data_IF_340020933018
#
_entry.id   IF_340020933018
#
_cell.length_a   1.000
_cell.length_b   1.000
_cell.length_c   1.000
_cell.angle_alpha   90.00
_cell.angle_beta   90.00
_cell.angle_gamma   90.00
#
_symmetry.space_group_name_H-M   'P 1'
#
loop_
_entity.id
_entity.type
_entity.pdbx_description
1 polymer ?
2 non-polymer ?
3 water ?
#
# COMPACT_ATOMS: atom_id res chain seq x y z
N UNK A 1 -14.21 -12.71 3.27
CA UNK A 1 -13.61 -13.35 2.14
C UNK A 1 -12.11 -13.50 2.27
N UNK A 2 -11.60 -14.38 1.46
CA UNK A 2 -10.21 -14.53 1.21
C UNK A 2 -9.94 -14.08 -0.20
N UNK A 3 -8.91 -13.27 -0.39
CA UNK A 3 -8.52 -12.95 -1.77
C UNK A 3 -7.06 -13.06 -1.95
N UNK A 4 -6.76 -13.54 -3.13
CA UNK A 4 -5.41 -13.60 -3.66
C UNK A 4 -5.00 -12.26 -4.32
N UNK A 5 -3.70 -12.13 -4.67
CA UNK A 5 -3.13 -10.87 -5.08
C UNK A 5 -2.64 -10.77 -6.47
N UNK A 6 -3.15 -11.67 -7.36
CA UNK A 6 -2.81 -11.58 -8.77
C UNK A 6 -3.44 -10.37 -9.45
N UNK A 7 -4.55 -9.88 -8.88
CA UNK A 7 -5.09 -8.63 -9.30
C UNK A 7 -5.14 -7.65 -8.10
N UNK A 8 -5.34 -6.40 -8.38
CA UNK A 8 -5.45 -5.41 -7.28
C UNK A 8 -6.59 -5.72 -6.41
N UNK A 9 -6.45 -5.62 -5.10
CA UNK A 9 -7.55 -6.03 -4.11
C UNK A 9 -8.53 -4.88 -3.94
N UNK A 10 -9.42 -4.79 -4.95
CA UNK A 10 -10.36 -3.67 -4.96
C UNK A 10 -11.69 -4.13 -4.35
N UNK A 11 -12.28 -3.30 -3.52
CA UNK A 11 -13.57 -3.54 -2.90
C UNK A 11 -14.52 -2.36 -3.10
N UNK A 12 -15.78 -2.62 -2.99
CA UNK A 12 -16.79 -1.56 -2.96
C UNK A 12 -16.99 -0.98 -1.63
N UNK A 13 -17.07 0.38 -1.59
CA UNK A 13 -17.32 1.13 -0.41
C UNK A 13 -18.56 2.00 -0.58
N UNK A 14 -19.16 2.30 0.53
CA UNK A 14 -20.29 3.27 0.64
C UNK A 14 -20.04 4.26 1.74
N UNK A 15 -19.95 5.48 1.42
CA UNK A 15 -19.63 6.57 2.33
C UNK A 15 -20.36 7.79 2.00
N UNK A 16 -21.02 8.35 3.01
CA UNK A 16 -21.81 9.49 2.81
C UNK A 16 -22.83 9.34 1.71
N UNK A 17 -23.45 8.13 1.59
CA UNK A 17 -24.42 7.89 0.60
C UNK A 17 -23.94 7.75 -0.88
N UNK A 18 -22.63 7.63 -1.05
CA UNK A 18 -22.08 7.46 -2.35
C UNK A 18 -21.25 6.24 -2.41
N UNK A 19 -21.26 5.66 -3.58
CA UNK A 19 -20.63 4.38 -3.82
C UNK A 19 -19.38 4.61 -4.63
N UNK A 20 -18.33 3.98 -4.13
CA UNK A 20 -17.05 4.03 -4.82
C UNK A 20 -16.31 2.69 -4.74
N UNK A 21 -15.20 2.57 -5.40
CA UNK A 21 -14.29 1.46 -5.22
C UNK A 21 -13.00 1.98 -4.60
N UNK A 22 -12.33 1.06 -3.93
CA UNK A 22 -11.07 1.43 -3.21
C UNK A 22 -10.21 0.17 -3.08
N UNK A 23 -8.91 0.39 -2.99
CA UNK A 23 -7.93 -0.67 -2.94
C UNK A 23 -7.61 -0.93 -1.47
N UNK A 24 -7.73 -2.20 -1.04
CA UNK A 24 -7.33 -2.60 0.33
C UNK A 24 -5.80 -2.57 0.38
N UNK A 25 -5.22 -1.73 1.20
CA UNK A 25 -3.78 -1.36 1.05
C UNK A 25 -3.06 -1.53 2.41
N UNK A 26 -2.44 -2.69 2.57
CA UNK A 26 -1.69 -2.90 3.82
C UNK A 26 -0.48 -2.01 3.97
N UNK A 27 -0.01 -1.34 2.95
CA UNK A 27 1.03 -0.37 3.04
C UNK A 27 0.65 1.01 3.47
N UNK A 28 -0.65 1.24 3.64
CA UNK A 28 -1.17 2.53 4.00
C UNK A 28 -1.64 2.53 5.48
N UNK A 29 -1.06 3.46 6.27
CA UNK A 29 -1.46 3.53 7.63
C UNK A 29 -2.95 4.07 7.69
N UNK A 30 -3.28 4.97 6.76
CA UNK A 30 -4.57 5.71 6.81
C UNK A 30 -5.32 5.52 5.48
N UNK A 31 -6.62 5.69 5.55
CA UNK A 31 -7.52 5.64 4.42
C UNK A 31 -7.58 7.00 3.72
N UNK A 32 -7.44 7.00 2.41
CA UNK A 32 -7.40 8.23 1.67
C UNK A 32 -8.28 8.07 0.44
N UNK A 33 -9.29 8.95 0.29
CA UNK A 33 -10.19 8.92 -0.84
C UNK A 33 -10.17 10.22 -1.60
N UNK A 34 -10.33 10.18 -2.90
CA UNK A 34 -10.33 11.43 -3.62
C UNK A 34 -11.73 11.87 -4.07
N UNK A 35 -12.53 10.91 -4.43
CA UNK A 35 -13.55 11.39 -5.37
C UNK A 35 -14.89 11.67 -4.60
N UNK A 36 -14.82 12.23 -3.34
CA UNK A 36 -15.89 12.18 -2.26
C UNK A 36 -16.16 13.50 -1.48
N UNK A 37 -17.49 13.80 -1.20
CA UNK A 37 -18.04 14.80 -0.27
C UNK A 37 -18.37 14.36 1.05
N UNK A 38 -17.63 14.98 2.04
CA UNK A 38 -17.99 14.72 3.40
C UNK A 38 -18.46 15.97 4.00
N UNK A 39 -19.41 15.88 4.85
CA UNK A 39 -19.94 17.06 5.53
C UNK A 39 -19.16 17.32 6.79
N UNK A 40 -19.36 18.51 7.35
CA UNK A 40 -18.80 18.83 8.68
C UNK A 40 -17.40 19.35 8.68
N UNK A 41 -16.94 19.47 9.92
CA UNK A 41 -15.61 19.96 10.25
C UNK A 41 -14.47 19.00 9.78
N UNK A 42 -13.27 19.56 9.54
CA UNK A 42 -12.08 18.76 9.16
C UNK A 42 -10.84 19.52 9.48
N UNK A 43 -9.71 18.85 9.50
CA UNK A 43 -8.38 19.45 9.77
C UNK A 43 -7.39 19.17 8.63
N UNK A 44 -6.52 20.14 8.29
CA UNK A 44 -5.45 19.98 7.26
C UNK A 44 -4.49 18.96 7.79
N UNK A 45 -3.98 18.12 6.90
CA UNK A 45 -2.96 17.10 7.22
C UNK A 45 -2.08 16.89 5.99
N UNK A 46 -0.82 16.54 6.11
CA UNK A 46 -0.01 16.35 4.92
C UNK A 46 0.35 14.90 5.02
N UNK A 47 0.33 14.15 4.06
CA UNK A 47 0.73 12.77 4.19
C UNK A 47 1.84 12.52 3.22
N UNK A 48 2.68 11.55 3.54
CA UNK A 48 3.80 11.36 2.69
C UNK A 48 3.90 9.99 2.01
N UNK A 49 3.73 10.04 0.68
CA UNK A 49 3.77 8.83 -0.13
C UNK A 49 4.98 8.81 -1.02
N UNK A 50 5.10 7.77 -1.84
CA UNK A 50 6.33 7.64 -2.52
C UNK A 50 6.73 8.93 -3.19
N UNK A 51 5.80 9.59 -3.90
CA UNK A 51 6.16 10.62 -4.91
C UNK A 51 6.41 12.00 -4.34
N UNK A 52 6.38 12.07 -3.01
CA UNK A 52 6.60 13.31 -2.34
C UNK A 52 5.64 13.53 -1.19
N UNK A 53 4.80 14.58 -1.36
CA UNK A 53 3.74 14.99 -0.38
C UNK A 53 2.37 15.11 -1.04
N UNK A 54 1.29 14.93 -0.24
CA UNK A 54 -0.06 15.38 -0.66
C UNK A 54 -0.76 15.98 0.56
N UNK A 55 -1.49 17.07 0.34
CA UNK A 55 -2.17 17.81 1.40
C UNK A 55 -3.61 17.31 1.39
N UNK A 56 -4.12 16.92 2.56
CA UNK A 56 -5.42 16.22 2.68
C UNK A 56 -6.27 16.87 3.72
N UNK A 57 -7.58 16.66 3.62
CA UNK A 57 -8.51 16.96 4.73
C UNK A 57 -8.77 15.74 5.55
N UNK A 58 -8.58 15.85 6.84
CA UNK A 58 -8.93 14.82 7.81
C UNK A 58 -10.29 14.98 8.35
N UNK A 59 -11.14 14.00 8.04
CA UNK A 59 -12.51 13.79 8.65
C UNK A 59 -12.55 12.66 9.65
N UNK A 60 -13.03 12.96 10.88
CA UNK A 60 -13.03 12.01 11.98
C UNK A 60 -14.39 11.39 12.11
N UNK A 61 -14.42 10.17 12.57
CA UNK A 61 -15.66 9.46 12.88
C UNK A 61 -16.72 9.41 11.77
N UNK A 62 -16.16 8.99 10.62
CA UNK A 62 -16.90 8.88 9.38
C UNK A 62 -17.41 7.48 9.30
N UNK A 63 -18.72 7.38 9.19
CA UNK A 63 -19.33 6.11 8.90
C UNK A 63 -18.97 5.63 7.48
N UNK A 64 -18.50 4.38 7.32
CA UNK A 64 -18.15 3.80 6.00
C UNK A 64 -18.42 2.38 5.91
N UNK A 65 -19.02 1.89 4.83
CA UNK A 65 -19.24 0.45 4.54
C UNK A 65 -18.19 -0.02 3.62
N UNK A 66 -17.49 -1.09 4.01
CA UNK A 66 -16.38 -1.61 3.18
C UNK A 66 -16.69 -3.08 2.88
N UNK A 67 -16.89 -3.44 1.65
CA UNK A 67 -17.26 -4.77 1.26
C UNK A 67 -18.42 -5.28 2.16
N UNK A 68 -19.40 -4.44 2.48
CA UNK A 68 -20.53 -4.81 3.28
C UNK A 68 -20.44 -4.58 4.81
N UNK A 69 -19.26 -4.28 5.38
CA UNK A 69 -19.07 -4.09 6.79
C UNK A 69 -19.04 -2.66 7.27
N UNK A 70 -19.94 -2.27 8.11
CA UNK A 70 -20.03 -0.97 8.63
C UNK A 70 -18.96 -0.65 9.69
N UNK A 71 -18.18 0.49 9.56
CA UNK A 71 -17.25 0.84 10.50
C UNK A 71 -17.29 2.35 10.63
N UNK A 72 -16.57 2.95 11.56
CA UNK A 72 -16.47 4.37 11.68
C UNK A 72 -15.00 4.64 11.91
N UNK A 73 -14.44 5.62 11.22
CA UNK A 73 -13.15 6.06 11.56
C UNK A 73 -12.75 7.17 10.74
N UNK A 74 -11.48 7.40 10.71
CA UNK A 74 -10.91 8.50 10.07
C UNK A 74 -10.73 8.26 8.61
N UNK A 75 -11.15 9.23 7.88
CA UNK A 75 -11.03 9.27 6.43
C UNK A 75 -10.32 10.54 6.00
N UNK A 76 -9.30 10.39 5.20
CA UNK A 76 -8.62 11.52 4.59
C UNK A 76 -9.12 11.71 3.21
N UNK A 77 -9.42 12.99 2.85
CA UNK A 77 -9.81 13.37 1.51
C UNK A 77 -8.74 14.22 0.84
N UNK A 78 -8.29 13.83 -0.33
CA UNK A 78 -7.27 14.54 -1.06
C UNK A 78 -6.87 13.81 -2.29
N UNK A 79 -5.95 14.40 -3.08
CA UNK A 79 -5.67 13.80 -4.36
C UNK A 79 -4.80 12.52 -4.10
N UNK A 80 -5.28 11.50 -4.69
CA UNK A 80 -4.60 10.22 -4.60
C UNK A 80 -4.94 9.63 -5.92
N UNK A 81 -3.95 8.96 -6.48
CA UNK A 81 -4.31 8.40 -7.78
C UNK A 81 -5.32 7.20 -7.69
N UNK A 82 -5.43 6.59 -6.49
CA UNK A 82 -6.39 5.56 -6.26
C UNK A 82 -6.91 5.69 -4.87
N UNK A 83 -8.21 5.49 -4.71
CA UNK A 83 -8.82 5.44 -3.40
C UNK A 83 -8.17 4.23 -2.67
N UNK A 84 -7.89 4.42 -1.37
CA UNK A 84 -7.11 3.51 -0.55
C UNK A 84 -7.80 3.29 0.80
N UNK A 85 -7.99 2.03 1.16
CA UNK A 85 -8.42 1.68 2.51
C UNK A 85 -7.15 1.26 3.25
N UNK A 86 -6.83 1.99 4.28
CA UNK A 86 -5.61 1.70 5.09
C UNK A 86 -5.89 0.87 6.29
N UNK A 87 -4.78 0.64 7.04
CA UNK A 87 -4.89 -0.25 8.16
C UNK A 87 -5.83 0.30 9.23
N UNK A 88 -5.98 1.63 9.33
CA UNK A 88 -6.93 2.16 10.31
C UNK A 88 -8.29 1.57 10.23
N UNK A 89 -8.74 1.30 9.03
CA UNK A 89 -10.02 0.66 8.85
C UNK A 89 -9.99 -0.86 8.60
N UNK A 90 -8.88 -1.39 8.00
CA UNK A 90 -8.75 -2.80 7.88
C UNK A 90 -8.72 -3.58 9.22
N UNK A 91 -8.12 -2.90 10.22
CA UNK A 91 -8.15 -3.56 11.53
C UNK A 91 -9.55 -3.76 12.10
N UNK A 92 -10.43 -2.84 11.72
CA UNK A 92 -11.85 -2.93 12.11
C UNK A 92 -12.55 -4.11 11.47
N UNK A 93 -12.08 -4.53 10.31
CA UNK A 93 -12.61 -5.74 9.66
C UNK A 93 -11.99 -7.06 10.09
N UNK A 94 -11.00 -6.97 10.99
CA UNK A 94 -10.20 -8.12 11.45
C UNK A 94 -9.37 -8.72 10.29
N UNK A 95 -8.91 -7.84 9.38
CA UNK A 95 -8.19 -8.34 8.24
C UNK A 95 -6.78 -8.86 8.65
N UNK A 96 -6.39 -9.92 7.97
CA UNK A 96 -5.06 -10.46 8.06
C UNK A 96 -4.39 -10.73 6.73
N UNK A 97 -3.06 -10.71 6.70
CA UNK A 97 -2.27 -11.22 5.60
C UNK A 97 -1.79 -12.59 6.00
N UNK A 98 -1.80 -13.52 5.05
CA UNK A 98 -1.46 -14.82 5.23
C UNK A 98 -0.53 -15.24 4.18
N UNK A 99 0.61 -15.89 4.58
CA UNK A 99 1.37 -16.69 3.63
C UNK A 99 2.17 -17.88 4.20
N UNK B 1 3.06 -17.50 7.73
CA UNK B 1 2.51 -16.82 8.89
C UNK B 1 1.21 -16.11 8.56
N UNK B 2 0.48 -15.86 9.60
CA UNK B 2 -0.63 -14.99 9.62
C UNK B 2 -0.26 -13.72 10.38
N UNK B 3 -0.56 -12.56 9.82
CA UNK B 3 -0.40 -11.38 10.62
C UNK B 3 -1.58 -10.54 10.54
N UNK B 4 -1.77 -9.87 11.65
CA UNK B 4 -2.74 -8.81 11.78
C UNK B 4 -2.16 -7.43 11.40
N UNK B 5 -3.03 -6.40 11.33
CA UNK B 5 -2.62 -5.13 10.80
C UNK B 5 -2.69 -3.98 11.74
N UNK B 6 -2.60 -4.28 13.06
CA UNK B 6 -2.53 -3.18 14.04
C UNK B 6 -1.17 -2.44 14.00
N UNK B 7 -0.15 -3.15 13.52
CA UNK B 7 1.15 -2.57 13.25
C UNK B 7 1.47 -2.70 11.73
N UNK B 8 2.41 -1.96 11.27
CA UNK B 8 2.85 -2.11 9.85
C UNK B 8 3.38 -3.46 9.59
N UNK B 9 3.00 -4.12 8.51
CA UNK B 9 3.42 -5.53 8.18
C UNK B 9 4.82 -5.59 7.61
N UNK B 10 5.79 -5.43 8.53
CA UNK B 10 7.19 -5.36 8.10
C UNK B 10 7.84 -6.74 8.19
N UNK B 11 8.61 -7.12 7.17
CA UNK B 11 9.32 -8.36 7.10
C UNK B 11 10.78 -8.13 6.78
N UNK B 12 11.59 -9.09 7.11
CA UNK B 12 13.00 -9.11 6.68
C UNK B 12 13.20 -9.68 5.36
N UNK B 13 14.06 -9.00 4.57
CA UNK B 13 14.43 -9.36 3.25
C UNK B 13 15.97 -9.53 3.15
N UNK B 14 16.35 -10.37 2.23
CA UNK B 14 17.77 -10.54 1.83
C UNK B 14 17.88 -10.48 0.35
N UNK B 15 18.67 -9.57 -0.14
CA UNK B 15 18.83 -9.28 -1.56
C UNK B 15 20.18 -8.85 -1.83
N UNK B 16 20.80 -9.48 -2.82
CA UNK B 16 22.12 -9.18 -3.19
C UNK B 16 23.08 -9.23 -2.04
N UNK B 17 22.90 -10.20 -1.13
CA UNK B 17 23.71 -10.32 0.04
C UNK B 17 23.56 -9.26 1.16
N UNK B 18 22.52 -8.45 1.02
CA UNK B 18 22.24 -7.30 1.89
C UNK B 18 20.94 -7.60 2.64
N UNK B 19 20.86 -7.30 3.91
CA UNK B 19 19.66 -7.51 4.73
C UNK B 19 19.01 -6.18 4.98
N UNK B 20 17.71 -6.22 4.74
CA UNK B 20 16.87 -5.04 4.91
C UNK B 20 15.50 -5.42 5.49
N UNK B 21 14.71 -4.42 5.85
CA UNK B 21 13.30 -4.63 6.14
C UNK B 21 12.46 -3.93 5.08
N UNK B 22 11.26 -4.46 4.94
CA UNK B 22 10.32 -3.94 3.90
C UNK B 22 8.91 -4.19 4.35
N UNK B 23 7.99 -3.34 3.85
CA UNK B 23 6.59 -3.44 4.15
C UNK B 23 5.92 -4.33 3.12
N UNK B 24 5.14 -5.28 3.57
CA UNK B 24 4.26 -6.05 2.68
C UNK B 24 3.07 -5.20 2.27
N UNK B 25 2.96 -4.86 1.02
CA UNK B 25 2.09 -3.71 0.60
C UNK B 25 1.13 -4.17 -0.51
N UNK B 26 -0.07 -4.52 -0.10
CA UNK B 26 -1.05 -4.97 -1.11
C UNK B 26 -1.49 -3.84 -2.02
N UNK B 27 -1.27 -2.60 -1.71
CA UNK B 27 -1.54 -1.52 -2.59
C UNK B 27 -0.52 -1.23 -3.63
N UNK B 28 0.60 -1.93 -3.63
CA UNK B 28 1.68 -1.72 -4.55
C UNK B 28 1.69 -2.86 -5.58
N UNK B 29 1.66 -2.45 -6.88
CA UNK B 29 1.69 -3.44 -7.88
C UNK B 29 3.17 -4.05 -7.91
N UNK B 30 4.16 -3.21 -7.66
CA UNK B 30 5.58 -3.56 -7.89
C UNK B 30 6.34 -3.34 -6.57
N UNK B 31 7.44 -4.03 -6.41
CA UNK B 31 8.37 -3.94 -5.30
C UNK B 31 9.36 -2.82 -5.52
N UNK B 32 9.54 -1.96 -4.53
CA UNK B 32 10.38 -0.81 -4.68
C UNK B 32 11.25 -0.69 -3.43
N UNK B 33 12.58 -0.72 -3.62
CA UNK B 33 13.54 -0.61 -2.53
C UNK B 33 14.43 0.60 -2.67
N UNK B 34 14.82 1.26 -1.62
CA UNK B 34 15.68 2.43 -1.73
C UNK B 34 17.12 2.08 -1.34
N UNK B 35 17.28 1.23 -0.37
CA UNK B 35 18.57 1.44 0.30
C UNK B 35 19.58 0.38 -0.17
N UNK B 36 19.60 0.03 -1.49
CA UNK B 36 20.13 -1.27 -2.03
C UNK B 36 20.94 -1.22 -3.40
N UNK B 37 22.18 -1.81 -3.45
CA UNK B 37 22.96 -2.10 -4.69
C UNK B 37 22.63 -3.36 -5.40
N UNK B 38 22.20 -3.20 -6.68
CA UNK B 38 22.06 -4.38 -7.53
C UNK B 38 23.05 -4.32 -8.68
N UNK B 39 23.63 -5.48 -9.04
CA UNK B 39 24.53 -5.51 -10.17
C UNK B 39 23.76 -5.58 -11.44
N UNK B 40 24.49 -5.40 -12.56
CA UNK B 40 23.95 -5.68 -13.89
C UNK B 40 23.17 -4.54 -14.52
N UNK B 41 22.64 -4.89 -15.68
CA UNK B 41 21.81 -3.93 -16.44
C UNK B 41 20.44 -3.68 -15.83
N UNK B 42 19.88 -2.53 -16.17
CA UNK B 42 18.53 -2.13 -15.69
C UNK B 42 17.84 -1.18 -16.62
N UNK B 43 16.50 -0.97 -16.53
CA UNK B 43 15.85 0.12 -17.39
C UNK B 43 15.20 1.23 -16.55
N UNK B 44 15.20 2.51 -17.00
CA UNK B 44 14.49 3.61 -16.34
C UNK B 44 12.99 3.31 -16.35
N UNK B 45 12.34 3.69 -15.27
CA UNK B 45 10.86 3.61 -15.14
C UNK B 45 10.35 4.73 -14.28
N UNK B 46 9.13 5.14 -14.56
CA UNK B 46 8.52 6.09 -13.68
C UNK B 46 7.44 5.29 -13.15
N UNK B 47 7.26 5.45 -11.86
CA UNK B 47 6.18 4.79 -11.27
C UNK B 47 5.40 5.86 -10.65
N UNK B 48 4.22 5.61 -10.51
CA UNK B 48 3.48 6.68 -9.98
C UNK B 48 3.29 6.33 -8.54
N UNK B 49 2.56 7.15 -7.85
CA UNK B 49 2.69 7.25 -6.41
C UNK B 49 1.81 8.28 -5.88
N UNK B 50 1.55 8.25 -4.61
CA UNK B 50 0.59 9.10 -4.03
C UNK B 50 0.99 10.53 -4.20
N UNK B 51 2.14 11.03 -3.72
CA UNK B 51 2.46 12.46 -3.90
C UNK B 51 3.11 12.86 -5.24
N UNK B 52 2.90 12.05 -6.29
CA UNK B 52 3.37 12.34 -7.58
C UNK B 52 4.01 11.21 -8.35
N UNK B 53 5.31 11.39 -8.58
CA UNK B 53 6.09 10.57 -9.51
C UNK B 53 7.39 10.23 -8.84
N UNK B 54 7.92 9.05 -9.12
CA UNK B 54 9.36 8.77 -8.77
C UNK B 54 9.96 8.05 -9.93
N UNK B 55 11.23 8.38 -10.18
CA UNK B 55 12.03 7.81 -11.23
C UNK B 55 12.81 6.67 -10.56
N UNK B 56 12.72 5.49 -11.17
CA UNK B 56 13.28 4.24 -10.60
C UNK B 56 14.10 3.50 -11.61
N UNK B 57 15.01 2.69 -11.10
CA UNK B 57 15.69 1.63 -11.92
C UNK B 57 14.96 0.33 -11.82
N UNK B 58 14.58 -0.22 -12.93
CA UNK B 58 14.08 -1.57 -13.00
C UNK B 58 15.10 -2.60 -13.21
N UNK B 59 15.23 -3.51 -12.23
CA UNK B 59 16.09 -4.76 -12.26
C UNK B 59 15.28 -5.99 -12.41
N UNK B 60 15.57 -6.79 -13.46
CA UNK B 60 14.76 -7.97 -13.73
C UNK B 60 15.41 -9.20 -13.16
N UNK B 61 14.59 -10.15 -12.79
CA UNK B 61 15.08 -11.48 -12.37
C UNK B 61 16.12 -11.48 -11.26
N UNK B 62 15.69 -10.75 -10.22
CA UNK B 62 16.47 -10.52 -9.04
C UNK B 62 16.10 -11.53 -8.01
N UNK B 63 17.11 -12.27 -7.59
CA UNK B 63 16.89 -13.21 -6.49
C UNK B 63 16.62 -12.42 -5.19
N UNK B 64 15.55 -12.76 -4.41
CA UNK B 64 15.24 -12.11 -3.13
C UNK B 64 14.63 -13.01 -2.15
N UNK B 65 15.01 -13.01 -0.91
CA UNK B 65 14.44 -13.81 0.17
C UNK B 65 13.57 -12.93 1.01
N UNK B 66 12.29 -13.30 1.11
CA UNK B 66 11.30 -12.45 1.84
C UNK B 66 10.73 -13.31 2.98
N UNK B 67 10.99 -12.93 4.20
CA UNK B 67 10.58 -13.64 5.36
C UNK B 67 11.03 -15.15 5.17
N UNK B 68 12.21 -15.41 4.63
CA UNK B 68 12.71 -16.76 4.45
C UNK B 68 12.40 -17.48 3.13
N UNK B 69 11.49 -16.95 2.33
CA UNK B 69 11.14 -17.55 1.07
C UNK B 69 11.89 -16.99 -0.13
N UNK B 70 12.66 -17.78 -0.80
CA UNK B 70 13.33 -17.45 -2.02
C UNK B 70 12.47 -17.26 -3.25
N UNK B 71 12.53 -16.09 -3.97
CA UNK B 71 11.76 -15.91 -5.13
C UNK B 71 12.68 -15.15 -6.10
N UNK B 72 12.26 -14.90 -7.34
CA UNK B 72 13.03 -14.10 -8.31
C UNK B 72 11.98 -13.24 -8.96
N UNK B 73 12.24 -11.99 -9.10
CA UNK B 73 11.39 -11.17 -9.90
C UNK B 73 11.95 -9.83 -10.04
N UNK B 74 11.09 -8.92 -10.38
CA UNK B 74 11.43 -7.62 -10.65
C UNK B 74 11.50 -6.84 -9.40
N UNK B 75 12.54 -6.09 -9.31
CA UNK B 75 12.79 -5.14 -8.24
C UNK B 75 13.07 -3.76 -8.82
N UNK B 76 12.35 -2.78 -8.32
CA UNK B 76 12.59 -1.40 -8.64
C UNK B 76 13.42 -0.77 -7.58
N UNK B 77 14.47 -0.04 -7.97
CA UNK B 77 15.27 0.75 -7.08
C UNK B 77 15.10 2.24 -7.29
N UNK B 78 14.81 2.95 -6.23
CA UNK B 78 14.64 4.39 -6.26
C UNK B 78 14.12 4.93 -4.98
N UNK B 79 13.90 6.25 -4.92
CA UNK B 79 13.55 6.84 -3.62
C UNK B 79 12.08 6.47 -3.27
N UNK B 80 12.01 5.94 -2.13
CA UNK B 80 10.74 5.60 -1.56
C UNK B 80 10.98 5.86 -0.14
N UNK B 81 9.94 6.34 0.52
CA UNK B 81 10.10 6.64 1.91
C UNK B 81 10.17 5.31 2.75
N UNK B 82 9.70 4.21 2.17
CA UNK B 82 9.65 2.94 2.85
C UNK B 82 9.88 1.85 1.81
N UNK B 83 10.81 0.92 2.08
CA UNK B 83 10.97 -0.25 1.20
C UNK B 83 9.60 -0.96 1.20
N UNK B 84 9.12 -1.35 0.00
CA UNK B 84 7.81 -2.02 -0.11
C UNK B 84 7.96 -3.26 -1.00
N UNK B 85 7.31 -4.33 -0.55
CA UNK B 85 7.17 -5.59 -1.29
C UNK B 85 5.77 -5.52 -1.91
N UNK B 86 5.71 -5.49 -3.23
CA UNK B 86 4.44 -5.41 -3.95
C UNK B 86 3.91 -6.74 -4.33
N UNK B 87 2.74 -6.68 -5.02
CA UNK B 87 2.05 -7.91 -5.36
C UNK B 87 2.88 -8.76 -6.33
N UNK B 88 3.74 -8.14 -7.13
CA UNK B 88 4.58 -8.98 -8.02
C UNK B 88 5.32 -10.10 -7.29
N UNK B 89 5.77 -9.82 -6.06
CA UNK B 89 6.45 -10.79 -5.30
C UNK B 89 5.56 -11.46 -4.25
N UNK B 90 4.52 -10.79 -3.69
CA UNK B 90 3.65 -11.50 -2.76
C UNK B 90 2.85 -12.64 -3.40
N UNK B 91 2.56 -12.52 -4.70
CA UNK B 91 1.91 -13.65 -5.35
C UNK B 91 2.79 -14.91 -5.37
N UNK B 92 4.11 -14.68 -5.43
CA UNK B 92 5.07 -15.79 -5.34
C UNK B 92 5.11 -16.47 -3.99
N UNK B 93 4.70 -15.77 -2.96
CA UNK B 93 4.49 -16.35 -1.62
C UNK B 93 3.15 -16.99 -1.32
N UNK B 94 2.26 -16.91 -2.30
CA UNK B 94 0.91 -17.36 -2.14
C UNK B 94 0.12 -16.53 -1.10
N UNK B 95 0.49 -15.24 -0.97
CA UNK B 95 -0.14 -14.41 0.02
C UNK B 95 -1.62 -14.13 -0.30
N UNK B 96 -2.40 -14.10 0.76
CA UNK B 96 -3.77 -13.69 0.71
C UNK B 96 -4.19 -12.69 1.75
N UNK B 97 -5.19 -11.87 1.47
CA UNK B 97 -5.86 -11.03 2.45
C UNK B 97 -7.11 -11.74 2.86
N UNK B 98 -7.43 -11.69 4.16
CA UNK B 98 -8.52 -12.36 4.70
C UNK B 98 -9.26 -11.51 5.58
N UNK B 99 -10.60 -11.49 5.37
CA UNK B 99 -11.50 -10.97 6.35
C UNK B 99 -12.93 -11.53 6.22
X LIG C 1 -1.90 7.03 4.63
X LIG C 1 -1.18 6.75 3.51
X LIG C 1 -1.86 6.20 2.43
X LIG C 1 -1.17 5.95 1.27
X LIG C 1 0.22 6.16 1.20
X LIG C 1 0.90 6.69 2.29
X LIG C 1 0.20 6.98 3.46
X LIG C 1 1.05 5.77 -0.16
X LIG C 1 0.13 5.67 -1.25
X LIG C 1 2.21 6.59 -0.22
X LIG C 1 1.64 4.32 0.15
X LIG C 1 2.77 4.20 1.04
X LIG C 1 3.88 3.24 0.59
X LIG C 1 4.63 3.79 -0.62
X LIG C 1 4.77 3.10 1.82
X LIG C 1 0.78 3.13 -0.06
X LIG C 1 1.13 2.30 -1.28
X LIG C 1 0.46 1.08 -1.18
X LIG C 1 0.71 2.95 -2.60
X LIG C 1 1.28 2.11 -3.64
X LIG C 1 2.37 2.50 -4.34
X LIG C 1 2.96 3.58 -4.21
X LIG C 1 2.79 1.53 -5.26
X LIG C 1 3.65 1.93 -6.34
X LIG C 1 4.54 0.72 -6.50
X LIG C 1 3.79 -0.21 -7.26
X LIG C 1 2.94 0.58 -8.18
X LIG C 1 1.58 0.12 -8.07
X LIG C 1 0.83 1.15 -7.37
X LIG C 1 1.56 2.47 -7.64
X LIG C 1 2.99 2.00 -7.71
X LIG C 1 -0.80 2.97 -2.84
X LIG C 1 -1.58 2.94 -5.21
X LIG C 1 -1.74 3.47 -6.48
X LIG C 1 -1.28 4.79 -6.78
X LIG C 1 -0.73 5.51 -5.75
X LIG C 1 -0.54 4.93 -4.48
X LIG C 1 -0.97 3.63 -4.18
#
# INVERSE_FOLDING_TARGET
PQITLWQRPIVTIKIGGQLREALLDTGADDTVLEDIDLPGRWKPKLIVGIGGFVKVRQYEQVPIEIAGHKVVGTVLIGPTPSNIIGRNLMTQLGATLNF
PQITLWQRPIVTIKIGGQLREALLDTGADDTVLEDIDLPGRWKPKLIVGIGGFVKVRQYEQVPIEIAGHKVVGTVLIGPTPSNIIGRNLMTQLGATLNF
017 N1 C2 C3 C4 C5 C6 C7 S8 O9 O10 N11 C12 C13 C14 C15 C16 C17 O18 C19 N20 C21 O22 O23 C24 C25 O26 C27 O28 C29 C30 C31 C32 C33 C34 C35 C36 C37 C38
#
